data_IF_721279922442
#
_entry.id   IF_721279922442
#
_cell.length_a   1.000
_cell.length_b   1.000
_cell.length_c   1.000
_cell.angle_alpha   90.00
_cell.angle_beta   90.00
_cell.angle_gamma   90.00
#
_symmetry.space_group_name_H-M   'P 1'
#
loop_
_entity.id
_entity.type
_entity.pdbx_description
1 polymer ?
#
# COMPACT_ATOMS: atom_id res chain seq x y z
N UNK A 1 10.61 -5.29 13.73
CA UNK A 1 10.59 -5.09 12.06
C UNK A 1 8.57 -5.13 12.42
N UNK A 2 7.98 -3.87 12.30
CA UNK A 2 6.51 -4.10 12.07
C UNK A 2 6.13 -3.54 10.37
N UNK A 3 5.49 -4.40 9.96
CA UNK A 3 5.13 -4.07 8.36
C UNK A 3 3.37 -4.40 8.23
N UNK A 4 2.96 -3.27 7.81
CA UNK A 4 1.85 -3.86 7.12
C UNK A 4 1.18 -4.23 5.69
N UNK A 5 0.34 -4.63 5.77
CA UNK A 5 0.26 -6.05 4.54
C UNK A 5 -1.05 -5.63 3.96
N UNK A 6 -1.28 -4.89 2.78
CA UNK A 6 -2.57 -4.31 2.34
C UNK A 6 -2.97 -4.87 1.06
N UNK A 7 -3.85 -5.76 0.85
CA UNK A 7 -4.27 -6.55 0.13
C UNK A 7 -4.96 -5.66 -1.41
N UNK A 8 -5.48 -6.48 -2.53
CA UNK A 8 -5.65 -5.79 -3.49
C UNK A 8 -7.03 -6.14 -3.76
N UNK A 9 -8.28 -5.39 -4.54
CA UNK A 9 -9.40 -5.68 -4.85
C UNK A 9 -9.95 -7.39 -4.78
N UNK A 10 -10.74 -7.70 -4.43
CA UNK A 10 -11.12 -9.18 -4.17
C UNK A 10 -10.23 -10.32 -3.98
N UNK A 11 -10.33 -9.46 -2.73
CA UNK A 11 -9.37 -10.14 -1.46
C UNK A 11 -9.48 -9.59 0.00
N UNK A 12 -8.86 -10.38 0.91
CA UNK A 12 -9.03 -10.69 2.11
C UNK A 12 -7.78 -10.54 2.28
N UNK A 13 -7.09 -9.69 4.22
CA UNK A 13 -6.02 -9.88 4.76
C UNK A 13 -5.70 -11.38 4.52
N UNK A 14 -6.26 -12.75 5.06
CA UNK A 14 -5.89 -14.40 4.64
C UNK A 14 -5.29 -14.71 3.57
N UNK A 15 -6.48 -13.90 2.23
CA UNK A 15 -6.16 -14.60 1.24
C UNK A 15 -4.91 -13.98 0.56
N UNK A 16 -4.81 -13.13 0.85
CA UNK A 16 -3.10 -12.13 0.49
C UNK A 16 -2.22 -12.71 1.49
N UNK A 17 -2.20 -13.12 2.81
CA UNK A 17 -1.23 -13.61 3.36
C UNK A 17 -0.99 -15.27 3.15
N UNK A 18 -1.99 -15.99 2.80
CA UNK A 18 -1.54 -17.15 1.63
C UNK A 18 -1.01 -17.26 0.59
N UNK A 19 -0.96 -15.99 -0.10
CA UNK A 19 -0.39 -15.82 -1.79
C UNK A 19 0.91 -15.62 -1.14
N UNK A 20 1.50 -14.86 0.18
CA UNK A 20 2.74 -14.36 0.60
C UNK A 20 3.69 -15.31 1.31
N UNK A 21 3.35 -16.51 1.22
CA UNK A 21 4.04 -17.44 2.08
C UNK A 21 5.58 -17.32 1.77
N UNK A 22 6.24 -17.53 0.51
CA UNK A 22 7.21 -17.66 0.31
C UNK A 22 8.07 -16.43 0.79
N UNK A 23 7.20 -15.03 0.88
CA UNK A 23 7.75 -13.57 1.32
C UNK A 23 8.27 -13.52 2.18
N UNK A 24 7.44 -14.59 3.74
CA UNK A 24 7.10 -14.72 4.77
C UNK A 24 8.18 -15.30 5.27
N UNK A 25 8.68 -16.21 5.06
CA UNK A 25 10.00 -17.36 4.84
C UNK A 25 10.93 -16.89 4.94
N UNK A 26 11.25 -16.02 3.58
CA UNK A 26 11.93 -14.89 3.22
C UNK A 26 12.21 -13.91 4.52
N UNK A 27 11.61 -13.77 4.88
CA UNK A 27 11.75 -12.33 6.15
C UNK A 27 12.05 -13.54 7.05
N UNK A 28 11.48 -14.07 7.44
CA UNK A 28 11.94 -14.67 8.79
C UNK A 28 13.72 -15.49 8.54
N UNK A 29 14.07 -15.30 7.78
CA UNK A 29 15.46 -15.90 7.68
C UNK A 29 16.59 -14.23 7.51
N UNK A 30 15.69 -13.67 7.25
CA UNK A 30 16.49 -12.26 6.95
C UNK A 30 16.13 -11.04 7.75
N UNK A 31 15.49 -11.10 8.75
CA UNK A 31 14.78 -10.41 9.88
C UNK A 31 14.68 -10.98 11.29
N UNK A 32 14.47 -12.49 11.03
CA UNK A 32 14.73 -13.00 12.16
C UNK A 32 13.03 -13.70 12.38
N UNK A 33 12.77 -14.46 13.48
CA UNK A 33 11.32 -15.26 13.48
C UNK A 33 10.49 -13.95 13.53
N UNK A 34 9.30 -14.14 13.20
CA UNK A 34 7.76 -13.26 13.74
C UNK A 34 7.19 -13.73 15.01
N UNK A 35 7.72 -12.36 15.86
CA UNK A 35 7.14 -12.47 17.37
C UNK A 35 6.03 -11.30 17.73
N UNK A 36 5.02 -11.88 17.46
CA UNK A 36 3.89 -10.45 18.22
C UNK A 36 4.11 -9.38 19.25
N UNK A 37 4.18 -8.37 18.37
CA UNK A 37 4.30 -6.68 18.88
C UNK A 37 5.76 -6.54 18.62
N UNK A 38 6.75 -7.19 18.56
CA UNK A 38 8.19 -6.92 18.50
C UNK A 38 8.26 -6.81 16.34
N UNK A 39 8.17 -8.30 15.95
CA UNK A 39 8.64 -8.35 15.02
C UNK A 39 7.57 -9.41 13.57
N UNK A 40 6.39 -8.25 13.30
CA UNK A 40 5.12 -9.36 12.81
C UNK A 40 4.74 -8.65 11.32
N UNK A 41 4.04 -9.18 10.84
CA UNK A 41 3.11 -8.70 9.22
C UNK A 41 2.01 -8.73 9.74
N UNK A 42 1.17 -7.78 9.73
CA UNK A 42 -0.38 -7.28 10.08
C UNK A 42 -0.95 -7.10 8.84
N UNK A 43 -2.00 -8.31 8.39
CA UNK A 43 -2.98 -8.30 7.06
C UNK A 43 -4.60 -7.90 7.47
N UNK A 44 -4.56 -6.52 7.63
CA UNK A 44 -6.15 -6.32 7.76
C UNK A 44 -7.21 -6.71 6.70
N UNK A 45 -7.85 -6.75 6.61
CA UNK A 45 -9.00 -6.94 5.91
C UNK A 45 -9.80 -6.00 5.78
N UNK A 46 -9.92 -5.16 3.96
CA UNK A 46 -10.77 -4.04 4.20
C UNK A 46 -11.80 -4.15 4.08
N UNK A 47 -12.67 -2.93 4.70
CA UNK A 47 -14.14 -2.61 5.09
C UNK A 47 -15.15 -3.18 4.26
N UNK A 48 -15.09 -2.70 3.04
CA UNK A 48 -15.91 -3.06 1.92
C UNK A 48 -16.09 -4.30 1.26
N UNK A 49 -17.32 -5.44 2.01
CA UNK A 49 -17.49 -6.60 1.60
C UNK A 49 -18.33 -6.89 -0.43
N UNK A 50 -17.44 -7.20 -1.17
CA UNK A 50 -17.59 -7.85 -2.37
C UNK A 50 -18.60 -8.97 -2.62
N UNK A 51 -19.31 -9.01 -3.28
CA UNK A 51 -20.46 -10.86 -3.37
C UNK A 51 -19.26 -11.50 -4.12
N UNK A 52 -18.50 -12.69 -3.38
CA UNK A 52 -18.05 -13.35 -4.19
C UNK A 52 -19.17 -14.98 -4.56
N UNK A 53 -18.93 -15.29 -5.38
CA UNK A 53 -19.69 -16.73 -5.98
C UNK A 53 -19.14 -17.78 -5.00
N UNK A 54 -19.92 -18.77 -4.79
CA UNK A 54 -19.33 -19.73 -3.64
C UNK A 54 -18.72 -21.03 -4.49
N UNK A 55 -17.97 -22.03 -3.56
CA UNK A 55 -17.38 -22.82 -4.39
C UNK A 55 -16.34 -22.02 -5.45
N UNK A 56 -15.60 -21.22 -5.42
CA UNK A 56 -13.97 -20.46 -6.02
C UNK A 56 -12.74 -21.25 -5.28
N UNK A 57 -12.99 -21.32 -3.85
CA UNK A 57 -12.05 -22.09 -3.08
C UNK A 57 -12.26 -21.79 -1.31
N UNK A 58 -12.15 -22.80 -0.97
CA UNK A 58 -12.43 -23.28 0.86
C UNK A 58 -11.76 -21.81 1.25
N UNK A 59 -10.98 -21.56 1.37
CA UNK A 59 -10.35 -20.45 1.72
C UNK A 59 -11.37 -18.56 1.19
N UNK A 60 -11.59 -18.56 0.28
CA UNK A 60 -12.52 -17.40 0.03
C UNK A 60 -13.61 -17.64 0.02
N UNK A 61 -14.09 -18.70 0.12
CA UNK A 61 -15.81 -19.08 0.96
C UNK A 61 -15.51 -18.73 2.21
N UNK A 62 -14.26 -19.10 3.02
CA UNK A 62 -14.39 -18.87 4.41
C UNK A 62 -13.94 -17.01 5.07
N UNK A 63 -13.07 -16.51 3.91
CA UNK A 63 -12.60 -15.15 4.18
C UNK A 63 -13.20 -14.18 3.82
N UNK A 64 -14.13 -14.22 2.62
CA UNK A 64 -15.00 -13.58 1.75
C UNK A 64 -13.95 -12.60 0.88
N UNK A 65 -14.71 -11.78 0.16
CA UNK A 65 -13.60 -10.76 -0.81
C UNK A 65 -14.17 -9.71 -0.82
N UNK A 66 -12.93 -8.51 -0.37
CA UNK A 66 -13.10 -7.62 -0.20
C UNK A 66 -12.25 -6.64 -0.77
N UNK A 67 -12.62 -5.16 -1.17
CA UNK A 67 -12.07 -3.88 -1.41
C UNK A 67 -12.19 -2.45 -0.39
N UNK A 68 -10.99 -1.65 -0.78
CA UNK A 68 -10.67 -0.44 0.18
C UNK A 68 -11.17 0.35 -0.27
N UNK A 69 -11.93 0.52 -1.85
CA UNK A 69 -12.60 1.63 -1.99
C UNK A 69 -13.87 1.38 -2.74
N UNK A 70 -15.20 1.89 -2.92
CA UNK A 70 -16.24 0.77 -3.08
C UNK A 70 -16.61 1.53 -5.06
N UNK A 71 -15.43 1.46 -5.18
CA UNK A 71 -15.12 1.81 -6.86
C UNK A 71 -13.88 0.89 -7.67
N UNK A 72 -14.08 -0.03 -8.64
CA UNK A 72 -12.70 -0.89 -9.37
C UNK A 72 -12.11 0.08 -10.17
N UNK A 73 -12.51 1.35 -10.42
CA UNK A 73 -11.75 2.22 -11.34
C UNK A 73 -10.32 2.49 -10.63
N UNK A 74 -9.78 2.86 -11.54
CA UNK A 74 -7.98 2.90 -11.09
C UNK A 74 -7.67 4.40 -11.18
N UNK A 75 -9.12 5.39 -11.71
CA UNK A 75 -8.67 6.63 -11.82
C UNK A 75 -10.11 7.27 -11.34
N UNK A 76 -10.25 8.36 -10.97
CA UNK A 76 -11.32 9.15 -10.40
C UNK A 76 -12.04 9.31 -9.12
N UNK A 77 -13.22 9.33 -8.59
CA UNK A 77 -13.13 9.35 -7.28
C UNK A 77 -13.27 8.12 -6.80
N UNK A 78 -13.08 8.24 -5.37
CA UNK A 78 -12.94 7.08 -4.68
C UNK A 78 -13.84 6.82 -3.86
N UNK A 79 -14.97 6.90 -4.01
CA UNK A 79 -15.62 6.34 -2.52
C UNK A 79 -15.39 5.47 -2.00
N UNK A 80 -15.82 5.63 -0.18
CA UNK A 80 -14.99 5.10 0.37
C UNK A 80 -13.60 4.94 1.75
N UNK A 81 -13.13 5.96 0.44
CA UNK A 81 -11.82 6.10 0.75
C UNK A 81 -11.20 6.83 2.54
N UNK A 82 -12.19 7.69 2.71
CA UNK A 82 -12.35 8.03 4.22
C UNK A 82 -12.92 7.03 5.11
N UNK A 83 -13.50 5.80 5.17
CA UNK A 83 -13.86 4.63 5.89
C UNK A 83 -12.50 3.77 6.27
N UNK A 84 -11.41 3.37 4.74
CA UNK A 84 -10.64 3.06 5.11
C UNK A 84 -9.50 3.53 5.41
N UNK A 85 -9.14 5.30 5.32
CA UNK A 85 -8.31 5.88 6.01
C UNK A 85 -8.65 5.86 7.57
N UNK A 86 -10.00 5.37 8.18
CA UNK A 86 -10.46 5.67 9.07
C UNK A 86 -10.09 4.01 9.78
N UNK A 87 -10.02 3.00 9.30
CA UNK A 87 -9.90 1.67 9.39
C UNK A 87 -8.51 1.40 9.95
N UNK A 88 -7.37 2.06 8.79
CA UNK A 88 -5.98 1.81 9.02
C UNK A 88 -5.55 3.03 9.93
N UNK A 89 -6.19 3.86 10.26
CA UNK A 89 -5.96 4.78 11.32
C UNK A 89 -6.22 4.40 12.71
N UNK A 90 -6.96 3.30 12.90
CA UNK A 90 -6.87 2.77 14.29
C UNK A 90 -5.86 1.63 13.92
N UNK A 91 -5.96 0.80 13.16
CA UNK A 91 -4.32 -0.19 13.03
C UNK A 91 -3.14 0.64 13.77
N UNK A 92 -3.08 1.47 12.96
CA UNK A 92 -1.68 2.27 12.99
C UNK A 92 -1.73 2.41 14.72
N UNK A 93 -2.96 2.78 15.36
CA UNK A 93 -3.07 3.22 16.55
C UNK A 93 -2.58 2.43 17.32
N UNK A 94 -3.16 0.96 17.14
CA UNK A 94 -3.77 0.01 18.21
C UNK A 94 -2.05 -0.90 18.18
N UNK A 95 -1.66 -1.16 16.79
CA UNK A 95 -0.68 -1.76 16.73
C UNK A 95 0.57 -1.22 15.98
N UNK A 96 0.56 0.02 15.66
CA UNK A 96 1.80 0.10 15.70
C UNK A 96 2.82 0.55 16.69
N UNK A 97 4.19 1.57 16.29
CA UNK A 97 4.27 2.33 15.19
C UNK A 97 4.72 1.03 14.04
N UNK A 98 4.27 1.25 12.50
CA UNK A 98 4.74 0.12 12.07
C UNK A 98 5.79 0.99 10.99
N UNK A 99 6.94 -0.16 10.47
CA UNK A 99 8.45 0.36 9.92
C UNK A 99 8.05 0.94 8.04
N UNK A 100 7.12 -0.07 8.05
CA UNK A 100 6.74 0.20 6.20
C UNK A 100 5.15 -0.35 6.17
N UNK A 101 5.38 -0.61 4.98
CA UNK A 101 3.29 -1.15 4.20
C UNK A 101 4.18 -1.91 2.75
N UNK A 102 3.59 -2.49 2.48
CA UNK A 102 3.46 -3.09 1.56
C UNK A 102 2.21 -3.59 1.14
N UNK A 103 1.78 -2.77 -0.23
CA UNK A 103 0.32 -3.29 -0.79
C UNK A 103 0.91 -3.82 -2.41
N UNK A 104 -0.45 -4.56 -2.67
CA UNK A 104 -1.12 -5.24 -4.10
C UNK A 104 -1.98 -4.09 -4.28
N UNK A 105 -1.99 -3.79 -5.79
CA UNK A 105 -2.94 -3.42 -6.37
C UNK A 105 -3.63 -1.62 -5.75
N UNK A 106 -4.98 -2.18 -5.77
CA UNK A 106 -5.52 -1.23 -4.40
C UNK A 106 -4.79 -0.63 -3.04
N UNK A 107 -4.29 -1.80 -2.65
CA UNK A 107 -3.34 -1.60 -1.44
C UNK A 107 -2.09 -0.61 -1.40
N UNK A 108 -1.85 -1.17 -3.04
CA UNK A 108 -0.45 -0.52 -3.34
C UNK A 108 -0.67 0.96 -3.67
N UNK A 109 -1.68 1.43 -3.93
CA UNK A 109 -2.07 2.45 -4.14
C UNK A 109 -2.52 3.70 -2.67
N UNK A 110 -3.38 2.92 -1.71
CA UNK A 110 -3.63 3.10 -0.67
C UNK A 110 -2.66 3.20 0.46
N UNK A 111 -1.40 2.36 0.25
CA UNK A 111 -0.14 2.32 1.09
C UNK A 111 0.84 3.80 1.10
N UNK A 112 1.14 4.10 -0.52
CA UNK A 112 1.52 5.07 -0.61
C UNK A 112 0.80 6.72 -0.26
N UNK A 113 -0.61 6.51 0.09
CA UNK A 113 -1.28 7.51 0.14
C UNK A 113 -1.39 7.66 1.66
N UNK A 114 -0.94 6.48 2.58
CA UNK A 114 -0.70 6.24 3.87
C UNK A 114 0.18 6.33 4.02
N UNK A 115 1.50 6.62 3.20
CA UNK A 115 2.55 6.80 3.46
C UNK A 115 3.03 8.66 3.49
N UNK A 116 2.10 9.46 2.47
CA UNK A 116 1.91 10.58 2.39
C UNK A 116 1.69 11.22 3.19
N UNK A 117 0.24 10.66 3.89
CA UNK A 117 -0.46 11.41 5.18
C UNK A 117 0.68 11.32 6.61
N UNK A 118 1.40 10.55 6.61
CA UNK A 118 2.59 10.43 7.68
C UNK A 118 3.60 11.05 7.63
N UNK A 119 3.90 11.60 6.71
CA UNK A 119 5.36 12.72 6.35
C UNK A 119 4.55 13.84 6.95
N UNK A 120 5.93 14.49 7.22
CA UNK A 120 5.87 15.76 7.91
C UNK A 120 5.31 16.69 6.82
N UNK A 121 4.44 18.04 7.49
CA UNK A 121 3.74 18.94 6.80
C UNK A 121 3.22 18.34 5.46
N UNK A 122 2.57 17.07 5.53
CA UNK A 122 1.68 16.83 4.61
C UNK A 122 0.43 18.02 4.87
N UNK A 123 -0.39 17.87 6.20
CA UNK A 123 -1.49 18.54 6.03
C UNK A 123 -1.19 20.01 5.92
N UNK A 124 -0.45 20.48 5.55
CA UNK A 124 -0.49 22.00 4.69
C UNK A 124 -0.79 21.83 3.63
N UNK A 125 -0.24 20.77 2.82
CA UNK A 125 -0.87 20.43 1.28
C UNK A 125 -1.90 20.30 1.00
N UNK A 126 -2.42 19.67 1.80
CA UNK A 126 -4.35 19.66 2.00
C UNK A 126 -5.05 20.74 2.01
N UNK A 127 -4.30 21.47 3.04
CA UNK A 127 -4.97 23.06 3.60
C UNK A 127 -4.95 23.86 2.64
N UNK A 128 -4.14 23.83 1.90
CA UNK A 128 -3.64 24.78 0.40
C UNK A 128 -4.92 23.85 -0.74
N UNK A 129 -4.83 22.96 -1.02
CA UNK A 129 -5.37 22.37 -2.19
C UNK A 129 -7.06 22.08 -1.53
N UNK A 130 -7.55 22.17 -0.64
CA UNK A 130 -9.14 22.13 0.16
C UNK A 130 -9.93 23.79 -0.46
N UNK A 131 -8.93 24.55 -0.51
CA UNK A 131 -9.03 26.03 -1.39
C UNK A 131 -9.59 26.23 -2.39
N UNK A 132 -8.52 24.68 -3.14
CA UNK A 132 -9.05 24.82 -4.81
C UNK A 132 -10.07 23.47 -5.33
N UNK A 133 -10.55 22.91 -4.52
CA UNK A 133 -11.54 22.02 -4.15
C UNK A 133 -11.42 20.95 -4.15
N UNK A 134 -10.06 20.44 -3.62
CA UNK A 134 -9.43 18.71 -2.97
C UNK A 134 -9.75 18.86 -1.88
N UNK A 135 -9.75 17.42 -1.35
CA UNK A 135 -10.50 17.16 0.16
C UNK A 135 -9.62 17.34 1.38
N UNK A 136 -10.10 18.01 2.35
CA UNK A 136 -9.59 18.03 3.81
C UNK A 136 -8.89 17.20 4.17
N UNK A 137 -7.79 17.50 4.97
CA UNK A 137 -6.91 16.32 5.74
C UNK A 137 -7.16 15.62 6.50
N UNK A 138 -7.27 14.09 6.56
CA UNK A 138 -7.94 12.99 7.42
C UNK A 138 -8.43 13.22 8.50
N UNK A 139 -9.54 13.42 8.90
CA UNK A 139 -8.87 13.43 11.04
C UNK A 139 -8.44 12.23 11.61
N UNK A 140 -8.50 11.62 10.83
CA UNK A 140 -7.96 9.87 11.37
C UNK A 140 -6.25 9.95 12.17
N UNK A 141 -5.98 10.95 10.36
CA UNK A 141 -4.39 10.75 10.62
C UNK A 141 -4.38 12.56 11.56
N UNK A 142 -4.67 13.43 11.52
CA UNK A 142 -4.39 14.56 12.09
C UNK A 142 -4.27 14.08 14.01
N UNK A 143 -4.94 13.07 14.25
CA UNK A 143 -4.82 12.80 15.91
C UNK A 143 -3.84 11.39 15.84
N UNK A 144 -3.27 10.60 14.86
CA UNK A 144 -2.28 9.73 14.86
C UNK A 144 -0.83 9.94 15.53
N UNK A 145 -0.33 9.81 16.30
CA UNK A 145 0.92 9.94 16.83
C UNK A 145 1.52 8.25 16.29
N UNK A 146 2.26 8.76 14.82
CA UNK A 146 3.14 7.79 14.30
C UNK A 146 3.78 7.99 13.33
N UNK A 147 5.37 7.95 14.12
CA UNK A 147 6.16 8.55 12.72
C UNK A 147 5.98 8.10 11.21
N UNK A 148 7.00 8.86 10.02
CA UNK A 148 7.17 8.98 8.89
C UNK A 148 7.40 7.58 8.75
N UNK A 149 6.65 6.77 7.88
CA UNK A 149 6.92 5.14 7.45
C UNK A 149 8.76 5.24 6.62
N UNK A 150 9.39 4.00 6.91
CA UNK A 150 10.66 3.55 6.42
C UNK A 150 10.68 3.74 5.29
N UNK A 151 9.85 2.78 5.11
CA UNK A 151 9.68 2.23 3.39
C UNK A 151 8.59 1.79 3.13
N UNK A 152 7.80 1.98 1.80
CA UNK A 152 6.46 1.13 1.05
C UNK A 152 7.06 0.73 -0.23
N UNK A 153 6.26 -0.80 -0.05
CA UNK A 153 6.28 -1.63 -1.78
C UNK A 153 5.26 -2.00 -1.54
N UNK A 154 5.34 -1.14 -3.28
CA UNK A 154 3.65 -0.76 -4.19
C UNK A 154 3.83 -2.03 -5.00
N UNK A 155 2.98 -2.74 -5.24
CA UNK A 155 3.00 -3.73 -6.33
C UNK A 155 1.79 -3.76 -7.27
N UNK A 156 2.23 -3.70 -8.35
CA UNK A 156 0.89 -2.66 -9.30
C UNK A 156 0.07 -1.77 -8.87
N UNK A 157 0.79 -0.76 -7.60
CA UNK A 157 -0.30 0.29 -7.40
C UNK A 157 -0.41 1.39 -8.40
N UNK A 158 -1.27 2.40 -7.94
CA UNK A 158 -1.56 3.45 -8.77
C UNK A 158 -1.37 4.88 -8.27
N UNK A 159 -1.79 6.08 -8.56
CA UNK A 159 -2.29 7.44 -8.36
C UNK A 159 -3.37 7.26 -8.91
N UNK A 160 -4.33 8.17 -8.22
CA UNK A 160 -5.39 8.50 -9.12
C UNK A 160 -5.45 10.11 -8.68
N UNK A 161 -5.60 10.33 -10.26
CA UNK A 161 -5.34 11.69 -10.59
C UNK A 161 -6.37 12.97 -10.33
N UNK A 162 -7.02 12.35 -9.64
CA UNK A 162 -8.72 13.46 -9.74
C UNK A 162 -8.18 14.73 -8.55
N UNK A 163 -8.95 15.88 -8.92
CA UNK A 163 -8.56 16.86 -7.59
C UNK A 163 -8.72 16.65 -6.51
N UNK A 164 -9.70 15.63 -6.40
CA UNK A 164 -9.98 15.32 -4.63
C UNK A 164 -8.27 15.15 -3.79
N UNK A 165 -7.50 14.39 -4.87
CA UNK A 165 -6.50 13.57 -4.12
C UNK A 165 -5.35 13.93 -4.63
N UNK A 166 -4.80 15.14 -5.35
CA UNK A 166 -3.75 15.58 -5.49
C UNK A 166 -2.82 15.73 -4.79
N UNK A 167 -3.35 16.28 -3.22
CA UNK A 167 -2.46 16.84 -2.25
C UNK A 167 -2.31 15.46 -1.47
N UNK A 168 -2.20 13.76 -1.72
CA UNK A 168 -1.85 12.88 -1.30
C UNK A 168 -0.09 12.73 -2.26
N UNK A 169 0.35 13.78 -3.16
CA UNK A 169 1.11 13.61 -4.11
C UNK A 169 1.86 14.70 -4.50
N UNK A 170 0.89 16.02 -4.08
CA UNK A 170 1.79 17.08 -4.29
C UNK A 170 2.01 17.53 -2.48
N UNK A 171 3.34 17.66 -2.07
CA UNK A 171 4.51 17.88 -2.41
C UNK A 171 4.81 16.02 -2.64
N UNK A 172 5.33 15.44 -3.62
CA UNK A 172 6.22 14.39 -4.13
C UNK A 172 6.61 13.63 -2.78
N UNK A 173 6.08 12.57 -2.46
CA UNK A 173 6.10 11.38 -1.66
C UNK A 173 7.40 11.29 -1.28
N UNK A 174 8.00 11.33 0.08
CA UNK A 174 9.06 10.98 0.37
C UNK A 174 9.65 9.48 0.94
N UNK A 175 8.83 8.94 1.79
CA UNK A 175 8.88 7.61 1.92
C UNK A 175 9.39 7.08 0.59
N UNK A 176 10.86 6.27 1.33
CA UNK A 176 11.25 5.44 0.33
C UNK A 176 10.25 4.16 -0.51
N UNK A 177 10.17 4.52 -1.95
CA UNK A 177 9.22 3.26 -2.55
C UNK A 177 9.75 2.64 -2.94
N UNK A 178 9.99 1.04 -3.23
CA UNK A 178 9.78 0.41 -3.82
C UNK A 178 8.83 -0.57 -4.80
N UNK A 179 8.79 0.20 -6.33
CA UNK A 179 7.52 -0.53 -7.26
C UNK A 179 7.74 -2.10 -8.11
N UNK A 180 6.79 -2.25 -7.76
CA UNK A 180 7.40 -3.37 -8.84
C UNK A 180 5.34 -3.85 -9.71
N UNK A 181 6.07 -3.93 -11.04
CA UNK A 181 4.97 -3.51 -12.10
C UNK A 181 5.36 -4.66 -13.10
N UNK A 182 3.93 -5.04 -13.26
CA UNK A 182 3.69 -6.27 -14.21
C UNK A 182 3.83 -5.59 -15.74
N UNK A 183 4.93 -6.26 -16.68
CA UNK A 183 4.99 -6.34 -17.91
C UNK A 183 3.41 -6.58 -18.98
N UNK A 184 2.41 -7.61 -18.58
CA UNK A 184 1.29 -8.26 -19.12
C UNK A 184 0.18 -7.75 -18.01
N UNK A 185 0.00 -6.82 -17.23
CA UNK A 185 -0.83 -6.37 -16.52
C UNK A 185 -1.71 -5.53 -16.92
N UNK A 186 -2.80 -5.94 -17.60
CA UNK A 186 -3.75 -5.30 -18.06
C UNK A 186 -5.26 -4.93 -17.48
N UNK A 187 -4.79 -4.72 -15.91
CA UNK A 187 -5.58 -4.57 -15.04
C UNK A 187 -5.13 -2.86 -14.46
N UNK A 188 -3.93 -3.02 -14.09
CA UNK A 188 -3.12 -1.58 -13.32
C UNK A 188 -2.19 -1.37 -14.85
N UNK A 189 -2.35 -1.27 -15.90
CA UNK A 189 -1.02 -0.74 -17.24
C UNK A 189 0.23 -0.17 -16.63
N UNK A 190 1.05 -0.11 -16.83
CA UNK A 190 2.46 -0.36 -16.59
C UNK A 190 2.05 1.94 -16.80
N UNK A 191 1.83 2.04 -17.93
CA UNK A 191 1.64 3.72 -17.25
C UNK A 191 1.07 4.30 -16.23
N UNK A 192 0.00 3.26 -15.95
CA UNK A 192 -0.80 4.09 -14.88
C UNK A 192 -0.36 3.79 -13.43
N UNK A 193 0.77 2.37 -13.05
CA UNK A 193 1.32 2.24 -12.21
C UNK A 193 3.00 3.88 -12.03
N UNK A 194 3.10 4.33 -13.58
CA UNK A 194 3.95 4.95 -13.20
C UNK A 194 4.28 6.05 -13.38
N UNK A 195 2.87 6.56 -13.02
CA UNK A 195 2.31 7.94 -12.81
C UNK A 195 2.23 8.16 -10.92
N UNK A 196 2.37 7.06 -10.52
CA UNK A 196 2.95 6.35 -8.86
C UNK A 196 4.19 6.62 -8.74
N UNK A 197 4.80 5.99 -9.88
CA UNK A 197 6.24 6.42 -9.65
C UNK A 197 6.85 7.83 -9.29
N UNK A 198 6.60 8.30 -10.36
CA UNK A 198 6.43 9.92 -10.61
C UNK A 198 6.26 11.20 -9.69
N UNK A 199 5.39 10.30 -8.72
CA UNK A 199 5.04 11.15 -7.36
C UNK A 199 5.99 10.65 -6.30
N UNK A 200 6.66 9.68 -5.96
CA UNK A 200 8.02 8.87 -5.31
C UNK A 200 9.57 9.61 -5.60
N UNK A 201 9.45 10.19 -4.41
CA UNK A 201 11.27 10.84 -4.38
C UNK A 201 11.76 10.51 -3.06
N UNK A 202 12.85 9.25 -3.29
CA UNK A 202 13.96 9.40 -2.24
C UNK A 202 14.98 10.83 -1.48
N UNK A 203 14.86 11.12 -1.05
CA UNK A 203 15.60 12.35 -0.61
C UNK A 203 15.63 13.75 -2.05
N UNK A 204 17.24 13.40 -2.17
CA UNK A 204 17.19 14.27 -3.31
C UNK A 204 17.02 13.41 -5.30
N UNK A 205 17.01 11.79 -4.66
CA UNK A 205 17.09 11.54 -6.23
C UNK A 205 14.95 11.78 -6.62
N UNK A 206 14.95 12.10 -7.84
CA UNK A 206 13.82 11.60 -8.43
C UNK A 206 13.34 10.92 -9.00
N UNK A 207 13.79 9.73 -8.42
CA UNK A 207 13.27 8.64 -9.31
C UNK A 207 13.35 7.32 -8.39
N UNK A 208 12.32 6.40 -7.61
CA UNK A 208 12.49 5.18 -7.03
C UNK A 208 13.17 4.67 -7.57
N UNK A 209 12.78 3.16 -6.68
CA UNK A 209 13.70 1.70 -7.58
C UNK A 209 12.36 1.16 -8.17
N UNK A 210 12.12 0.83 -9.37
CA UNK A 210 11.28 0.23 -10.38
C UNK A 210 11.85 -0.77 -10.67
N UNK A 211 10.57 -2.11 -10.24
CA UNK A 211 11.58 -3.58 -10.67
C UNK A 211 10.34 -3.90 -11.37
N UNK A 212 10.98 -4.44 -12.96
CA UNK A 212 9.88 -5.03 -14.03
C UNK A 212 9.80 -6.29 -13.84
N UNK A 213 8.33 -7.12 -13.69
CA UNK A 213 8.59 -8.43 -13.92
C UNK A 213 7.56 -8.98 -15.38
N UNK A 214 7.72 -10.15 -16.16
CA UNK A 214 7.35 -10.21 -16.78
C UNK A 214 5.77 -10.94 -16.80
N UNK A 215 5.04 -10.51 -15.70
CA UNK A 215 3.78 -11.31 -15.25
C UNK A 215 2.27 -10.34 -15.43
N UNK A 216 1.57 -10.66 -15.53
CA UNK A 216 0.10 -9.69 -15.15
C UNK A 216 0.04 -9.30 -14.30
N UNK A 217 -1.61 -9.04 -13.45
CA UNK A 217 -1.97 -8.29 -12.91
C UNK A 217 -1.55 -9.57 -11.22
N UNK A 218 -0.31 -9.95 -10.77
CA UNK A 218 -0.32 -10.61 -9.76
C UNK A 218 0.87 -10.24 -9.02
N UNK A 219 1.20 -10.70 -7.72
CA UNK A 219 2.20 -10.16 -6.74
C UNK A 219 3.62 -11.34 -7.22
N UNK A 220 4.54 -10.75 -7.59
CA UNK A 220 5.64 -11.21 -7.98
C UNK A 220 6.55 -12.01 -7.34
N UNK A 221 6.50 -13.65 -7.28
CA UNK A 221 6.45 -15.10 -6.45
C UNK A 221 7.92 -15.30 -6.77
N UNK A 222 9.63 -14.97 -7.57
CA UNK A 222 10.48 -14.99 -8.02
C UNK A 222 11.55 -14.66 -6.82
N UNK A 223 12.37 -15.85 -7.14
CA UNK A 223 13.76 -15.80 -5.98
C UNK A 223 14.23 -14.14 -6.38
N UNK A 224 14.27 -13.68 -7.50
CA UNK A 224 15.10 -12.45 -7.67
C UNK A 224 13.96 -11.32 -7.55
N UNK A 225 12.57 -11.35 -7.23
CA UNK A 225 11.96 -10.01 -7.13
C UNK A 225 11.87 -9.99 -4.94
N UNK A 226 11.49 -11.18 -4.91
CA UNK A 226 11.90 -11.94 -3.46
C UNK A 226 13.12 -11.10 -2.65
N UNK A 227 14.36 -10.94 -3.22
CA UNK A 227 15.39 -10.92 -2.73
C UNK A 227 15.30 -9.36 -2.75
N UNK A 228 14.98 -8.87 -3.97
CA UNK A 228 14.86 -7.20 -4.05
C UNK A 228 14.15 -6.36 -2.73
N UNK A 229 12.91 -6.82 -2.77
CA UNK A 229 12.27 -6.56 -1.24
C UNK A 229 13.19 -6.88 0.08
N UNK A 230 13.26 -8.15 0.33
CA UNK A 230 14.24 -8.12 1.44
C UNK A 230 15.66 -6.84 1.63
N UNK A 231 16.54 -7.11 0.37
CA UNK A 231 17.67 -6.23 0.41
C UNK A 231 17.01 -4.46 0.74
N UNK A 232 15.84 -4.31 -0.33
CA UNK A 232 15.28 -2.87 -0.03
C UNK A 232 14.64 -2.47 1.46
N UNK A 233 14.23 -3.21 2.06
CA UNK A 233 14.36 -3.25 3.49
C UNK A 233 15.17 -2.77 4.46
N UNK A 234 16.35 -3.58 4.42
CA UNK A 234 17.48 -3.74 4.86
C UNK A 234 18.06 -2.37 5.04
N UNK A 235 18.03 -1.75 3.83
CA UNK A 235 18.60 -0.87 3.43
C UNK A 235 17.83 0.18 4.12
N UNK A 236 16.54 0.58 4.34
CA UNK A 236 15.78 1.58 5.10
C UNK A 236 15.35 1.41 6.57
N UNK A 237 16.02 0.01 7.01
CA UNK A 237 15.36 -0.01 8.43
C UNK A 237 16.92 0.09 9.16
N UNK A 238 17.86 -0.69 8.63
CA UNK A 238 19.69 -0.60 9.66
C UNK A 238 19.65 0.66 10.35
#
# INVERSE_FOLDING_TARGET
MKILMLHGSRQSGELFRAKLQALEKLFQRAFGPFQPGTNELIYPTAPFPLVSPSGTSELRDRHGAWSWFQSESIDGVLPGLNDSLLSIASILKESGPFDGIIGFSQGGALAAMIASLLEENRSDAFTQLSSEGGIEFPEAFAQLTHPPLKFVVSISGYAVSHLDYCAFYSPAIRTPTLHFLGSMDTIVEEEVSMKLVHYCHEGNKTSPIVVRHSGGHIVPGGKKELSVVTQFIKLHTS
#
